data_IF_988886198446
#
_entry.id   IF_988886198446
#
_cell.length_a   1.000
_cell.length_b   1.000
_cell.length_c   1.000
_cell.angle_alpha   90.00
_cell.angle_beta   90.00
_cell.angle_gamma   90.00
#
_symmetry.space_group_name_H-M   'P 1'
#
loop_
_entity.id
_entity.type
_entity.pdbx_description
1 polymer ?
#
# COMPACT_ATOMS: atom_id res chain seq x y z
N UNK A 1 7.10 -5.43 -2.55
CA UNK A 1 7.18 -5.27 -1.13
C UNK A 1 7.15 -3.99 -1.25
N UNK A 2 6.99 -3.33 0.19
CA UNK A 2 6.94 -2.01 0.63
C UNK A 2 6.99 -1.69 1.76
N UNK A 3 8.38 -0.84 2.12
CA UNK A 3 8.46 -1.32 3.50
C UNK A 3 9.83 -0.34 4.14
N UNK A 4 9.05 0.95 3.76
CA UNK A 4 9.84 2.21 4.46
C UNK A 4 9.53 3.05 5.53
N UNK A 5 9.00 2.17 6.51
CA UNK A 5 8.67 2.73 7.68
C UNK A 5 7.91 4.55 7.47
N UNK A 6 7.46 4.50 6.69
CA UNK A 6 7.11 6.19 6.68
C UNK A 6 6.14 6.44 5.13
N UNK A 7 5.34 7.48 5.55
CA UNK A 7 4.13 7.25 4.82
C UNK A 7 4.31 7.85 3.58
N UNK A 8 4.93 9.18 3.46
CA UNK A 8 5.21 10.06 2.22
C UNK A 8 5.90 9.22 0.89
N UNK A 9 7.20 8.50 1.17
CA UNK A 9 7.85 7.29 0.52
C UNK A 9 7.29 6.37 -0.46
N UNK A 10 6.33 5.71 0.45
CA UNK A 10 5.66 4.68 0.44
C UNK A 10 4.32 4.90 -0.41
N UNK A 11 3.86 5.76 -0.48
CA UNK A 11 2.87 6.43 -1.37
C UNK A 11 3.73 6.77 -2.89
N UNK A 12 4.65 7.72 -2.59
CA UNK A 12 5.57 7.74 -3.60
C UNK A 12 6.00 6.76 -4.82
N UNK A 13 6.09 5.49 -3.96
CA UNK A 13 6.45 4.23 -4.46
C UNK A 13 5.97 3.94 -4.92
N UNK A 14 4.72 3.38 -4.15
CA UNK A 14 3.47 2.85 -4.76
C UNK A 14 2.81 3.48 -6.05
N UNK A 15 2.83 4.91 -6.30
CA UNK A 15 2.52 5.80 -7.74
C UNK A 15 3.33 5.72 -8.28
N UNK A 16 4.66 5.65 -8.18
CA UNK A 16 5.66 5.69 -8.95
C UNK A 16 4.97 4.11 -10.15
N UNK A 17 5.40 3.28 -8.78
CA UNK A 17 4.81 2.02 -9.82
C UNK A 17 4.21 1.31 -10.66
N UNK A 18 2.93 2.46 -9.76
CA UNK A 18 1.59 1.46 -10.19
C UNK A 18 1.23 1.43 -11.70
N UNK A 19 1.58 2.75 -12.69
CA UNK A 19 1.52 2.53 -13.77
C UNK A 19 2.34 1.67 -14.58
N UNK A 20 3.07 0.97 -14.10
CA UNK A 20 4.24 0.19 -14.51
C UNK A 20 3.84 -1.65 -14.06
N UNK A 21 2.79 -1.61 -13.21
CA UNK A 21 2.66 -3.57 -12.79
C UNK A 21 1.98 -3.42 -13.83
N UNK A 22 2.42 -4.77 -13.76
CA UNK A 22 1.65 -5.97 -15.06
C UNK A 22 0.21 -5.87 -14.16
N UNK A 23 -0.95 -6.60 -14.78
CA UNK A 23 -2.25 -7.13 -14.43
C UNK A 23 -1.88 -8.44 -12.92
N UNK A 24 -3.02 -8.76 -11.99
CA UNK A 24 -2.62 -9.13 -11.37
C UNK A 24 -1.21 -9.20 -10.38
N UNK A 25 -0.38 -8.07 -11.31
CA UNK A 25 0.49 -7.79 -9.63
C UNK A 25 0.32 -7.51 -8.32
N UNK A 26 1.19 -8.02 -7.46
CA UNK A 26 0.98 -8.38 -5.85
C UNK A 26 1.52 -7.18 -5.87
N UNK A 27 0.96 -6.30 -4.63
CA UNK A 27 1.83 -5.68 -3.57
C UNK A 27 2.05 -5.92 -1.86
N UNK A 28 2.52 -6.03 -1.49
CA UNK A 28 2.59 -6.09 -0.05
C UNK A 28 3.52 -4.71 0.46
N UNK A 29 2.45 -4.21 1.68
CA UNK A 29 2.97 -3.06 2.39
C UNK A 29 3.42 -3.72 3.94
N UNK A 30 4.61 -3.37 4.50
CA UNK A 30 4.57 -4.25 5.78
C UNK A 30 4.21 -3.34 6.93
N UNK A 31 3.67 -2.19 6.94
CA UNK A 31 3.44 -1.31 8.39
C UNK A 31 1.80 -1.14 8.17
N UNK A 32 0.86 -1.62 7.35
CA UNK A 32 0.16 -0.74 7.04
C UNK A 32 -1.47 -0.75 8.07
N UNK A 33 -1.09 -1.77 8.42
CA UNK A 33 -2.28 -1.83 9.78
C UNK A 33 -1.35 -2.18 10.89
N UNK A 34 -0.09 -2.19 10.75
CA UNK A 34 0.61 -2.11 12.12
C UNK A 34 0.43 -0.77 12.99
N UNK A 35 0.36 -1.71 14.70
CA UNK A 35 0.21 -0.70 15.68
C UNK A 35 1.31 0.51 15.78
N UNK A 36 1.06 2.03 15.63
CA UNK A 36 1.78 2.93 15.73
C UNK A 36 2.03 3.15 14.61
N UNK A 37 1.59 2.88 12.69
CA UNK A 37 1.93 3.08 11.47
C UNK A 37 0.31 3.62 10.94
N UNK A 38 -0.39 4.42 11.84
CA UNK A 38 -1.80 5.10 11.20
C UNK A 38 -1.49 5.86 10.06
N UNK A 39 -0.09 6.73 10.35
CA UNK A 39 -0.43 7.51 9.23
C UNK A 39 0.03 6.59 7.59
N UNK A 40 0.49 5.78 8.03
CA UNK A 40 0.92 4.98 6.52
C UNK A 40 -0.80 4.42 6.26
N UNK A 41 -1.37 4.07 7.06
CA UNK A 41 -2.38 3.46 6.90
C UNK A 41 -3.26 4.34 6.05
N UNK A 42 -3.50 5.66 6.66
CA UNK A 42 -4.37 6.51 6.48
C UNK A 42 -3.94 7.31 4.84
N UNK A 43 -2.29 7.78 4.45
CA UNK A 43 -1.97 8.19 3.15
C UNK A 43 -1.82 6.62 2.28
N UNK A 44 -2.47 5.18 2.49
CA UNK A 44 -2.06 4.38 1.34
C UNK A 44 -3.43 3.79 1.16
N UNK A 45 -5.02 4.10 2.16
CA UNK A 45 -6.69 4.06 1.93
C UNK A 45 -6.77 5.38 0.91
N UNK A 46 -6.00 6.87 0.91
CA UNK A 46 -6.36 8.02 0.59
C UNK A 46 -5.69 7.06 -1.16
N UNK A 47 -4.43 6.96 -1.20
CA UNK A 47 -3.96 6.96 -2.48
C UNK A 47 -5.28 5.56 -3.20
N UNK A 48 -5.26 4.22 -2.30
CA UNK A 48 -6.42 3.35 -3.04
C UNK A 48 -7.82 4.19 -3.45
N UNK A 49 -7.98 5.09 -2.85
CA UNK A 49 -9.08 6.04 -3.44
C UNK A 49 -9.12 6.40 -4.56
N UNK A 50 -7.63 7.17 -4.81
CA UNK A 50 -7.65 7.95 -6.08
C UNK A 50 -7.13 6.78 -6.98
N UNK A 51 -6.23 5.68 -6.94
CA UNK A 51 -5.39 4.99 -8.10
C UNK A 51 -7.22 4.04 -8.68
N UNK A 52 -7.90 3.64 -7.74
CA UNK A 52 -8.99 2.92 -7.81
C UNK A 52 -8.27 1.38 -7.26
N UNK A 53 -7.56 1.27 -6.17
CA UNK A 53 -7.65 0.05 -5.35
C UNK A 53 -7.95 -0.24 -4.21
N UNK A 54 -8.37 -1.67 -3.61
CA UNK A 54 -8.60 -1.64 -2.48
C UNK A 54 -7.38 -2.62 -1.73
N UNK A 55 -6.99 -2.27 -0.08
CA UNK A 55 -5.91 -3.04 0.61
C UNK A 55 -6.72 -3.67 1.25
N UNK A 56 -6.37 -5.37 1.22
CA UNK A 56 -6.59 -6.22 2.46
C UNK A 56 -5.72 -6.36 3.21
N UNK A 57 -6.59 -6.15 4.33
CA UNK A 57 -5.47 -6.15 6.01
C UNK A 57 -5.26 -7.30 6.43
N UNK A 58 -3.87 -7.83 6.59
CA UNK A 58 -3.52 -9.15 7.13
C UNK A 58 -3.58 -9.05 8.73
N UNK A 59 -3.57 -10.40 9.06
CA UNK A 59 -3.86 -10.70 10.98
C UNK A 59 -2.10 -10.24 11.12
N UNK A 60 -0.88 -10.33 10.05
CA UNK A 60 0.14 -9.56 10.81
C UNK A 60 0.91 -8.44 10.64
N UNK A 61 -0.64 -7.52 10.24
CA UNK A 61 -0.13 -5.87 10.27
C UNK A 61 -0.45 -5.35 8.93
N UNK A 62 -0.15 -6.45 8.17
CA UNK A 62 0.62 -6.03 6.62
C UNK A 62 -1.08 -5.93 5.50
N UNK A 63 -0.83 -5.33 4.70
CA UNK A 63 -1.70 -4.92 3.55
C UNK A 63 -1.33 -5.63 2.48
N UNK A 64 -2.13 -6.15 1.77
CA UNK A 64 -1.80 -6.70 0.50
C UNK A 64 -2.82 -5.91 -0.71
N UNK A 65 -2.24 -5.39 -1.66
CA UNK A 65 -2.98 -5.38 -2.91
C UNK A 65 -3.06 -6.25 -4.68
N UNK A 66 -4.12 -6.41 -4.75
CA UNK A 66 -3.66 -6.70 -6.15
C UNK A 66 -4.34 -5.97 -7.16
N UNK A 67 -3.72 -6.12 -8.21
CA UNK A 67 -3.52 -5.04 -9.13
C UNK A 67 -4.69 -5.61 -10.60
N UNK A 68 -6.03 -5.15 -10.46
CA UNK A 68 -7.09 -5.44 -11.08
C UNK A 68 -6.65 -5.16 -12.91
#
# INVERSE_FOLDING_TARGET
HIDMNHAAPEVAALRMLWPRMAKAGIVLLDDYAYFGYRPQKEAMDALGQELGFAVASLPTGQGLIIRT
#
